data_IF_204932310995
#
_entry.id   IF_204932310995
#
_cell.length_a   1.000
_cell.length_b   1.000
_cell.length_c   1.000
_cell.angle_alpha   90.00
_cell.angle_beta   90.00
_cell.angle_gamma   90.00
#
_symmetry.space_group_name_H-M   'P 1'
#
loop_
_entity.id
_entity.type
_entity.pdbx_description
1 polymer ?
#
# COMPACT_ATOMS: atom_id res chain seq x y z
N UNK A 1 34.08 19.25 -29.94
CA UNK A 1 33.45 19.97 -28.43
C UNK A 1 33.60 18.22 -27.62
N UNK A 2 34.26 18.49 -26.86
CA UNK A 2 33.60 17.57 -25.90
C UNK A 2 33.27 18.30 -24.43
N UNK A 3 31.94 17.10 -24.37
CA UNK A 3 30.85 17.18 -23.15
C UNK A 3 32.47 16.40 -22.10
N UNK A 4 32.93 17.92 -21.11
CA UNK A 4 33.44 16.87 -19.60
C UNK A 4 31.89 15.90 -19.44
N UNK A 5 32.47 14.84 -18.82
CA UNK A 5 31.26 14.09 -18.11
C UNK A 5 31.16 15.25 -16.56
N UNK A 6 30.05 15.50 -16.82
CA UNK A 6 29.84 16.34 -14.84
C UNK A 6 30.63 14.59 -14.05
N UNK A 7 31.11 15.64 -13.36
CA UNK A 7 32.12 14.83 -11.97
C UNK A 7 31.01 14.14 -11.03
N UNK A 8 30.77 13.38 -10.99
CA UNK A 8 29.84 12.50 -9.80
C UNK A 8 30.72 13.35 -8.32
N UNK A 9 29.41 13.94 -7.50
CA UNK A 9 29.98 14.43 -6.41
C UNK A 9 30.81 13.37 -5.49
N UNK A 10 31.92 14.11 -4.80
CA UNK A 10 32.55 12.98 -3.65
C UNK A 10 31.85 12.11 -2.81
N UNK A 11 32.00 11.00 -2.42
CA UNK A 11 31.37 9.81 -1.60
C UNK A 11 30.28 10.78 -0.24
N UNK A 12 31.39 11.45 0.03
CA UNK A 12 30.88 12.63 1.66
C UNK A 12 30.06 13.19 1.33
N UNK A 13 29.69 13.76 0.48
CA UNK A 13 28.93 14.65 -0.03
C UNK A 13 27.13 14.23 -0.25
N UNK A 14 27.50 13.08 -0.77
CA UNK A 14 26.31 11.67 -1.51
C UNK A 14 25.97 11.60 -0.07
N UNK A 15 26.75 11.13 1.08
CA UNK A 15 26.10 10.57 2.37
C UNK A 15 25.62 11.96 2.68
N UNK A 16 25.78 13.07 3.33
CA UNK A 16 25.45 14.25 3.63
C UNK A 16 24.09 14.51 3.21
N UNK A 17 24.05 14.34 1.69
CA UNK A 17 22.79 14.77 1.24
C UNK A 17 21.78 13.82 1.63
N UNK A 18 22.42 12.63 1.14
CA UNK A 18 21.20 11.19 1.80
C UNK A 18 20.87 11.54 3.29
N UNK A 19 21.69 11.62 4.29
CA UNK A 19 21.50 12.08 6.08
C UNK A 19 20.49 13.15 5.66
N UNK A 20 20.33 14.38 5.10
CA UNK A 20 19.90 15.45 5.36
C UNK A 20 18.66 15.14 4.86
N UNK A 21 18.53 14.37 3.78
CA UNK A 21 16.95 14.12 3.26
C UNK A 21 15.98 12.98 3.68
N UNK A 22 17.10 11.93 4.58
CA UNK A 22 16.40 11.35 5.63
C UNK A 22 15.72 11.95 6.71
N UNK A 23 16.81 12.72 7.10
CA UNK A 23 16.85 13.75 8.48
C UNK A 23 15.01 14.46 8.24
N UNK A 24 15.13 14.93 6.99
CA UNK A 24 13.94 16.17 6.22
C UNK A 24 12.48 15.24 6.78
N UNK A 25 13.07 14.06 5.97
CA UNK A 25 11.79 13.34 5.57
C UNK A 25 10.94 12.90 6.91
N UNK A 26 12.13 12.39 8.16
CA UNK A 26 11.50 12.21 9.14
C UNK A 26 10.44 13.29 9.94
N UNK A 27 11.49 14.38 10.00
CA UNK A 27 10.67 15.65 10.53
C UNK A 27 9.28 16.08 10.10
N UNK A 28 9.57 15.94 8.51
CA UNK A 28 7.85 16.34 7.68
C UNK A 28 7.33 15.54 7.27
N UNK A 29 7.95 14.17 7.60
CA UNK A 29 6.38 12.86 6.92
C UNK A 29 5.31 12.91 8.00
N UNK A 30 4.22 12.72 7.28
CA UNK A 30 2.95 12.45 8.00
C UNK A 30 2.76 11.33 8.43
N UNK A 31 2.57 11.03 9.62
CA UNK A 31 2.36 9.66 10.44
C UNK A 31 1.22 9.29 10.07
N UNK A 32 1.11 8.58 9.27
CA UNK A 32 0.08 7.62 8.59
C UNK A 32 -0.54 7.00 9.00
N UNK A 33 -1.84 6.18 9.37
CA UNK A 33 -2.63 5.09 10.44
C UNK A 33 -1.59 3.96 10.19
N UNK A 34 -1.41 3.66 8.76
CA UNK A 34 -1.32 2.12 8.13
C UNK A 34 -0.01 1.95 8.44
N UNK A 35 1.19 3.17 9.15
CA UNK A 35 2.82 2.94 9.30
C UNK A 35 2.50 2.72 10.61
N UNK A 36 1.80 3.08 11.37
CA UNK A 36 1.61 2.64 12.85
C UNK A 36 2.10 1.05 13.35
N UNK A 37 2.85 1.52 14.28
CA UNK A 37 3.12 0.04 14.61
C UNK A 37 1.88 -0.81 14.81
N UNK A 38 2.02 -2.36 14.57
CA UNK A 38 0.39 -2.90 14.48
C UNK A 38 -0.67 -2.58 13.93
N UNK A 39 -0.13 -2.37 12.79
CA UNK A 39 -0.63 -2.63 11.23
C UNK A 39 -0.47 -3.79 10.11
N UNK A 40 -1.64 -4.50 10.26
CA UNK A 40 -1.68 -5.90 9.89
C UNK A 40 -1.41 -5.61 7.98
N UNK A 41 -0.74 -6.94 7.66
CA UNK A 41 -0.32 -6.97 5.85
C UNK A 41 -1.60 -6.78 4.97
N UNK A 42 -2.65 -6.99 5.96
CA UNK A 42 -4.32 -6.77 5.20
C UNK A 42 -4.54 -5.49 5.45
N UNK A 43 -3.92 -4.64 6.51
CA UNK A 43 -4.38 -3.04 6.47
C UNK A 43 -3.38 -2.34 5.75
N UNK A 44 -2.07 -2.85 5.69
CA UNK A 44 -0.97 -1.86 4.54
C UNK A 44 -1.86 -2.26 3.16
N UNK A 45 -2.09 -3.51 2.90
CA UNK A 45 -2.23 -3.90 1.58
C UNK A 45 -3.66 -2.88 1.03
N UNK A 46 -4.61 -2.44 1.87
CA UNK A 46 -5.82 -1.93 1.71
C UNK A 46 -5.35 -0.45 1.38
N UNK A 47 -4.23 0.15 2.15
CA UNK A 47 -3.80 1.64 2.04
C UNK A 47 -3.31 1.88 1.09
N UNK A 48 -3.12 0.97 0.36
CA UNK A 48 -1.82 0.69 -1.19
C UNK A 48 -2.69 0.97 -2.27
N UNK A 49 -3.58 0.06 -2.41
CA UNK A 49 -4.78 0.12 -3.14
C UNK A 49 -5.73 1.26 -3.17
N UNK A 50 -6.31 2.18 -1.68
CA UNK A 50 -7.09 2.95 -1.21
C UNK A 50 -6.07 4.35 -2.16
N UNK A 51 -4.58 4.56 -1.74
CA UNK A 51 -3.97 5.52 -1.92
C UNK A 51 -3.64 5.67 -3.43
N UNK A 52 -3.99 4.85 -4.51
CA UNK A 52 -3.86 4.77 -5.87
C UNK A 52 -4.59 5.85 -6.66
N UNK A 53 -4.17 7.37 -7.10
CA UNK A 53 -5.14 8.34 -7.59
C UNK A 53 -5.88 9.20 -6.69
N UNK A 54 -5.56 8.95 -4.97
CA UNK A 54 -6.39 9.07 -4.31
C UNK A 54 -5.72 10.01 -3.22
N UNK A 55 -6.04 11.52 -2.71
CA UNK A 55 -4.85 12.11 -1.84
C UNK A 55 -5.02 11.34 -0.55
N UNK A 56 -4.20 11.07 0.33
CA UNK A 56 -3.83 10.50 1.23
C UNK A 56 -4.71 11.29 2.41
N UNK A 57 -5.11 12.22 2.84
CA UNK A 57 -5.97 12.62 3.61
C UNK A 57 -7.39 12.66 3.49
N UNK A 58 -7.98 12.02 2.27
CA UNK A 58 -9.28 11.18 1.64
C UNK A 58 -9.38 9.84 1.71
N UNK A 59 -8.30 9.36 2.03
CA UNK A 59 -8.15 7.80 2.10
C UNK A 59 -8.17 7.58 3.28
N UNK A 60 -7.62 8.88 4.54
CA UNK A 60 -7.49 7.99 5.68
C UNK A 60 -8.84 7.85 6.83
N UNK A 61 -10.35 8.61 6.35
CA UNK A 61 -11.38 7.88 6.96
C UNK A 61 -11.82 6.98 6.89
N UNK A 62 -11.58 6.70 5.26
CA UNK A 62 -12.29 5.35 4.54
C UNK A 62 -11.67 3.89 4.97
N UNK A 63 -9.89 4.07 5.17
CA UNK A 63 -8.93 2.96 5.32
C UNK A 63 -9.51 3.13 7.25
N UNK A 64 -10.33 4.10 7.83
CA UNK A 64 -10.60 3.60 9.19
C UNK A 64 -11.50 2.90 9.23
N UNK A 65 -12.49 3.48 8.75
CA UNK A 65 -13.85 2.35 8.88
C UNK A 65 -13.89 0.93 8.29
N UNK A 66 -12.98 0.79 7.02
CA UNK A 66 -12.61 -0.46 6.56
C UNK A 66 -11.96 -1.34 6.92
N UNK A 67 -10.96 -0.65 7.78
CA UNK A 67 -10.10 -1.51 9.46
C UNK A 67 -11.06 -2.12 10.59
N UNK A 68 -12.08 -1.22 10.90
CA UNK A 68 -12.77 -1.64 12.00
C UNK A 68 -14.15 -2.29 11.38
N UNK A 69 -14.74 -2.31 10.14
CA UNK A 69 -15.77 -3.46 9.43
C UNK A 69 -15.04 -4.79 8.93
N UNK A 70 -14.36 -4.96 8.24
CA UNK A 70 -13.31 -5.75 7.96
C UNK A 70 -11.86 -5.83 8.05
N UNK A 71 -11.47 -6.33 9.17
CA UNK A 71 -9.96 -6.12 9.93
C UNK A 71 -9.16 -7.28 8.61
N UNK A 72 -9.82 -8.08 8.17
CA UNK A 72 -8.84 -9.32 7.90
C UNK A 72 -9.60 -10.34 6.37
N UNK A 73 -9.02 -10.12 5.49
CA UNK A 73 -9.40 -10.39 4.25
C UNK A 73 -10.70 -11.24 4.48
N UNK A 74 -10.82 -12.29 5.33
CA UNK A 74 -12.34 -12.93 5.13
C UNK A 74 -13.17 -12.02 5.32
N UNK A 75 -13.30 -11.65 6.29
CA UNK A 75 -13.78 -10.28 7.02
C UNK A 75 -14.78 -9.80 5.77
N UNK A 76 -13.92 -9.29 4.82
CA UNK A 76 -14.30 -8.68 3.42
C UNK A 76 -14.70 -9.28 2.35
N UNK A 77 -13.80 -10.58 2.12
CA UNK A 77 -14.59 -12.19 1.58
C UNK A 77 -15.80 -12.33 1.71
N UNK A 78 -16.45 -12.21 3.13
CA UNK A 78 -17.58 -12.71 3.40
C UNK A 78 -18.49 -11.79 3.16
N UNK A 79 -18.16 -10.16 3.27
CA UNK A 79 -19.25 -9.49 2.95
C UNK A 79 -19.86 -9.69 1.07
N UNK A 80 -21.08 -8.68 1.45
CA UNK A 80 -21.42 -8.53 -0.45
C UNK A 80 -20.29 -7.34 -1.13
N UNK A 81 -20.22 -7.95 -2.32
CA UNK A 81 -19.27 -6.58 -3.21
C UNK A 81 -19.72 -5.52 -2.98
N UNK A 82 -21.37 -5.33 -3.46
CA UNK A 82 -22.09 -4.07 -3.01
C UNK A 82 -21.39 -3.29 -2.00
N UNK A 83 -21.38 -4.19 -0.92
CA UNK A 83 -20.97 -3.14 0.29
C UNK A 83 -19.70 -2.57 0.69
N UNK A 84 -18.66 -3.34 0.02
CA UNK A 84 -17.23 -3.12 -0.26
C UNK A 84 -17.89 -1.43 -1.32
N UNK A 85 -18.10 -1.30 -2.31
CA UNK A 85 -18.65 -0.46 -3.16
C UNK A 85 -19.08 1.02 -2.22
N UNK A 86 -19.77 0.73 -1.44
CA UNK A 86 -21.00 1.26 -0.70
C UNK A 86 -19.94 2.01 0.29
N UNK A 87 -19.37 1.57 0.90
CA UNK A 87 -18.05 1.74 2.23
C UNK A 87 -16.81 2.42 1.29
N UNK A 88 -16.66 2.57 -0.13
CA UNK A 88 -15.40 2.62 -0.93
C UNK A 88 -16.05 4.38 -1.15
N UNK A 89 -16.69 4.49 -0.91
CA UNK A 89 -17.41 6.02 -0.77
C UNK A 89 -17.55 7.29 -2.06
N UNK A 90 -16.54 8.03 -1.58
CA UNK A 90 -16.31 9.20 -2.44
C UNK A 90 -14.46 9.25 -2.87
N UNK A 91 -14.18 8.04 -2.98
CA UNK A 91 -12.89 7.90 -3.24
C UNK A 91 -12.11 7.83 -4.37
N UNK A 92 -13.60 7.93 -5.23
CA UNK A 92 -13.25 7.52 -7.24
C UNK A 92 -12.60 6.20 -7.58
N UNK A 93 -13.09 6.13 -9.06
CA UNK A 93 -12.60 5.32 -9.75
C UNK A 93 -13.32 3.61 -8.76
N UNK A 94 -14.41 3.42 -8.32
CA UNK A 94 -15.01 2.41 -7.59
C UNK A 94 -14.44 1.27 -7.71
N UNK A 95 -14.51 0.59 -9.14
CA UNK A 95 -13.80 -0.81 -9.69
C UNK A 95 -13.06 -1.08 -8.59
N UNK A 96 -12.04 -0.06 -8.08
CA UNK A 96 -10.66 -0.81 -7.20
C UNK A 96 -11.33 -1.55 -5.93
N UNK A 97 -12.19 -0.98 -5.43
CA UNK A 97 -13.43 -1.08 -3.90
C UNK A 97 -14.08 -3.14 -4.51
N UNK A 98 -14.31 -3.48 -5.66
CA UNK A 98 -14.77 -4.53 -6.50
C UNK A 98 -13.17 -5.40 -6.45
N UNK A 99 -12.15 -4.67 -6.64
CA UNK A 99 -10.87 -5.81 -6.98
C UNK A 99 -10.75 -5.78 -5.78
N UNK A 100 -10.40 -5.42 -4.42
CA UNK A 100 -9.99 -5.19 -3.19
C UNK A 100 -10.84 -6.23 -3.07
N UNK A 101 -12.24 -6.27 -3.00
CA UNK A 101 -13.66 -7.51 -3.02
C UNK A 101 -12.92 -8.98 -3.19
N UNK A 102 -12.32 -8.81 -5.06
CA UNK A 102 -11.93 -10.33 -5.20
C UNK A 102 -10.68 -10.52 -4.36
N UNK A 103 -9.80 -9.76 -4.58
CA UNK A 103 -8.49 -9.96 -3.93
C UNK A 103 -8.59 -10.78 -2.84
N UNK A 104 -9.60 -10.34 -1.87
CA UNK A 104 -9.70 -10.73 -0.29
C UNK A 104 -10.62 -11.85 -0.10
N UNK A 105 -11.30 -12.50 -1.35
CA UNK A 105 -11.65 -13.77 -1.79
C UNK A 105 -10.93 -14.98 -2.51
N UNK A 106 -9.55 -13.98 -3.35
CA UNK A 106 -8.44 -14.61 -3.35
C UNK A 106 -7.53 -15.47 -2.66
N UNK A 107 -7.05 -14.53 -1.71
CA UNK A 107 -6.49 -14.99 0.03
C UNK A 107 -7.15 -15.40 0.39
N UNK A 108 -8.59 -15.66 0.96
CA UNK A 108 -8.85 -16.30 1.40
C UNK A 108 -8.89 -18.26 0.89
N UNK A 109 -9.64 -17.96 -0.20
CA UNK A 109 -9.40 -19.62 -1.02
C UNK A 109 -7.83 -19.94 -1.58
N UNK A 110 -7.11 -19.23 -1.28
CA UNK A 110 -5.71 -19.55 -1.96
C UNK A 110 -4.34 -19.78 -0.94
N UNK A 111 -4.52 -18.60 0.25
CA UNK A 111 -3.66 -18.36 1.13
C UNK A 111 -4.35 -18.86 2.34
N UNK A 112 -5.02 -18.82 2.71
CA UNK A 112 -5.82 -19.24 4.31
C UNK A 112 -6.04 -17.75 4.73
N UNK A 113 -6.75 -16.90 4.30
CA UNK A 113 -7.20 -15.29 4.51
C UNK A 113 -5.85 -15.02 5.11
N UNK A 114 -4.72 -15.24 4.69
CA UNK A 114 -3.45 -13.94 4.90
C UNK A 114 -2.77 -13.20 3.08
N UNK A 115 -2.41 -12.18 3.55
CA UNK A 115 -2.04 -11.71 2.76
C UNK A 115 -0.49 -12.28 2.45
N UNK A 116 -0.40 -12.88 1.19
CA UNK A 116 0.59 -13.43 0.36
C UNK A 116 2.34 -12.53 1.30
N UNK A 117 3.08 -12.96 1.17
CA UNK A 117 4.97 -12.25 1.45
C UNK A 117 5.44 -11.95 -0.24
N UNK A 118 5.37 -12.97 -0.88
CA UNK A 118 6.16 -12.84 -2.00
C UNK A 118 5.37 -12.17 -2.99
N UNK A 119 6.22 -11.71 -3.96
CA UNK A 119 5.88 -10.79 -4.80
C UNK A 119 5.00 -11.04 -6.13
N UNK A 120 5.61 -12.34 -6.72
CA UNK A 120 4.92 -13.42 -7.51
C UNK A 120 3.42 -13.52 -6.90
N UNK A 121 2.72 -14.43 -5.80
CA UNK A 121 1.95 -14.55 -5.14
C UNK A 121 1.11 -13.51 -5.21
N UNK A 122 1.47 -12.32 -4.61
CA UNK A 122 0.86 -10.40 -5.08
C UNK A 122 0.57 -10.17 -6.43
N UNK A 123 1.22 -10.43 -7.17
CA UNK A 123 0.88 -10.15 -8.29
C UNK A 123 -0.17 -10.96 -8.94
N UNK A 124 -0.02 -12.12 -8.82
CA UNK A 124 -1.59 -13.14 -9.24
C UNK A 124 -2.37 -12.57 -8.66
N UNK A 125 -2.96 -11.51 -7.43
CA UNK A 125 -4.18 -11.16 -7.01
C UNK A 125 -4.69 -10.21 -7.75
N UNK A 126 -6.34 -10.36 -8.00
CA UNK A 126 -7.25 -9.74 -8.88
C UNK A 126 -6.86 -8.02 -8.64
N UNK A 127 -6.40 -7.41 -9.68
CA UNK A 127 -5.90 -5.70 -9.58
C UNK A 127 -4.69 -5.55 -9.22
N UNK A 128 -3.69 -6.73 -8.85
CA UNK A 128 -2.19 -6.07 -8.28
C UNK A 128 -1.70 -6.21 -9.42
N UNK A 129 -0.87 -4.89 -9.46
CA UNK A 129 0.15 -4.36 -10.35
C UNK A 129 1.42 -4.45 -9.69
N UNK A 130 2.70 -4.68 -10.74
CA UNK A 130 3.84 -4.44 -10.30
C UNK A 130 4.71 -3.64 -9.21
N UNK A 131 3.57 -2.46 -8.64
CA UNK A 131 4.17 -0.95 -8.22
C UNK A 131 3.24 -1.72 -6.64
N UNK A 132 2.31 -2.08 -6.51
CA UNK A 132 1.50 -2.36 -5.74
C UNK A 132 1.93 -3.52 -5.23
N UNK A 133 2.23 -4.91 -5.60
CA UNK A 133 2.75 -5.77 -5.35
C UNK A 133 4.45 -5.73 -4.17
N UNK A 134 4.66 -4.63 -5.22
CA UNK A 134 6.06 -4.21 -4.36
C UNK A 134 6.07 -3.51 -3.27
N UNK A 135 5.37 -2.57 -3.16
CA UNK A 135 5.00 -1.34 -2.37
C UNK A 135 4.27 -2.53 -0.82
N UNK A 136 3.75 -3.90 -1.23
CA UNK A 136 2.66 -4.26 -0.20
C UNK A 136 4.02 -5.60 0.29
N UNK A 137 4.84 -6.11 -0.42
CA UNK A 137 6.00 -6.41 -0.11
C UNK A 137 6.86 -5.62 0.83
N UNK A 138 7.64 -4.86 0.74
CA UNK A 138 8.18 -3.89 1.25
C UNK A 138 7.87 -3.44 2.46
N UNK A 139 6.42 -2.70 2.60
CA UNK A 139 6.04 -2.08 3.30
C UNK A 139 5.40 -3.40 4.80
N UNK A 140 4.75 -4.48 4.07
CA UNK A 140 3.87 -5.20 4.77
C UNK A 140 4.61 -6.15 5.33
N UNK A 141 5.83 -6.51 4.71
CA UNK A 141 6.77 -7.78 5.03
C UNK A 141 8.43 -7.37 5.04
N UNK A 142 8.83 -6.55 4.85
CA UNK A 142 10.24 -6.23 4.78
C UNK A 142 11.42 -6.51 3.46
N UNK A 143 10.64 -6.67 3.01
CA UNK A 143 11.25 -7.23 1.34
C UNK A 143 11.56 -5.96 0.72
N UNK A 144 13.49 -6.24 0.24
CA UNK A 144 13.27 -5.11 -0.44
C UNK A 144 12.88 -5.07 -1.75
#
# INVERSE_FOLDING_TARGET
MGTSPRALPASGTLARLHSAILSWYAVTARPLPWRAPGTTPWGVFVSEVMAQQTPVARVEPTWREWMQRWPTPADLAAAAPGDAVRAWGRLGYPRRALRLHEAARAMTDRHGGQVPAEVEQLLALPGVGDYTAAAVACFAFGVP
#
